data_IF_750718749591
#
_entry.id   IF_750718749591
#
_cell.length_a   1.000
_cell.length_b   1.000
_cell.length_c   1.000
_cell.angle_alpha   90.00
_cell.angle_beta   90.00
_cell.angle_gamma   90.00
#
_symmetry.space_group_name_H-M   'P 1'
#
loop_
_entity.id
_entity.type
_entity.pdbx_description
1 polymer ?
#
# COMPACT_ATOMS: atom_id res chain seq x y z
N UNK A 1 3.24 11.14 11.68
CA UNK A 1 1.53 11.81 11.11
C UNK A 1 1.03 10.70 10.52
N UNK A 2 -0.41 10.23 10.84
CA UNK A 2 -1.08 9.35 10.23
C UNK A 2 -1.71 9.31 8.69
N UNK A 3 -1.87 8.55 8.12
CA UNK A 3 -2.67 8.77 6.80
C UNK A 3 -3.68 7.88 6.74
N UNK A 4 -5.03 8.26 6.61
CA UNK A 4 -6.09 7.56 6.33
C UNK A 4 -6.84 8.14 4.76
N UNK A 5 -6.97 7.28 3.91
CA UNK A 5 -7.69 7.51 2.73
C UNK A 5 -7.12 6.17 1.87
N UNK A 6 -8.20 6.47 0.41
CA UNK A 6 -7.87 5.59 -0.33
C UNK A 6 -6.52 5.03 -1.15
N UNK A 7 -5.79 3.83 -1.37
CA UNK A 7 -4.39 3.94 -1.97
C UNK A 7 -4.40 4.21 -3.60
N UNK A 8 -5.02 5.43 -3.72
CA UNK A 8 -4.91 6.65 -4.77
C UNK A 8 -3.26 7.02 -5.20
N UNK A 9 -3.67 7.72 -6.29
CA UNK A 9 -2.54 8.59 -6.82
C UNK A 9 -1.73 9.93 -5.63
N UNK A 10 -2.80 10.47 -5.30
CA UNK A 10 -3.09 11.42 -3.92
C UNK A 10 -2.32 10.97 -2.45
N UNK A 11 -3.08 9.92 -2.44
CA UNK A 11 -2.55 8.77 -1.23
C UNK A 11 -0.52 8.84 -1.31
N UNK A 12 -0.37 8.12 -2.49
CA UNK A 12 1.01 7.82 -2.92
C UNK A 12 1.68 9.23 -2.80
N UNK A 13 1.26 10.24 -3.70
CA UNK A 13 2.29 11.83 -3.11
C UNK A 13 2.19 12.95 -1.61
N UNK A 14 0.96 12.16 -1.44
CA UNK A 14 1.05 12.70 0.48
C UNK A 14 2.20 11.72 1.35
N UNK A 15 2.22 10.60 0.66
CA UNK A 15 3.36 9.86 1.09
C UNK A 15 4.79 9.78 1.30
N UNK A 16 4.87 10.17 -0.16
CA UNK A 16 6.35 10.68 -0.99
C UNK A 16 6.60 11.99 -0.15
N UNK A 17 5.56 13.27 -0.06
CA UNK A 17 5.66 14.93 0.81
C UNK A 17 5.75 14.50 1.66
N UNK A 18 5.17 13.50 2.85
CA UNK A 18 5.43 13.75 4.10
C UNK A 18 7.14 12.98 4.77
N UNK A 19 7.34 11.76 3.53
CA UNK A 19 8.47 11.29 3.54
C UNK A 19 9.60 12.22 3.53
N UNK A 20 9.32 12.67 2.42
CA UNK A 20 10.25 14.36 1.83
C UNK A 20 10.28 15.18 2.77
N UNK A 21 9.60 15.36 3.92
CA UNK A 21 9.48 16.64 4.69
C UNK A 21 10.15 15.75 6.46
N UNK A 22 10.66 14.74 6.88
CA UNK A 22 11.31 14.38 7.76
C UNK A 22 10.16 13.81 8.41
N UNK A 23 8.90 13.77 7.90
CA UNK A 23 7.85 12.89 8.89
C UNK A 23 7.94 11.37 8.94
N UNK A 24 7.80 10.45 10.25
CA UNK A 24 7.52 8.97 9.84
C UNK A 24 5.73 9.38 10.01
N UNK A 25 4.89 8.34 8.74
CA UNK A 25 3.58 8.38 8.47
C UNK A 25 3.20 6.72 9.01
N UNK A 26 2.35 6.72 9.78
CA UNK A 26 1.74 5.72 10.12
C UNK A 26 0.60 5.63 9.27
N UNK A 27 0.76 4.37 8.66
CA UNK A 27 -0.40 4.23 7.53
C UNK A 27 -1.61 3.04 8.56
N UNK A 28 -3.25 3.99 8.39
CA UNK A 28 -4.02 3.08 8.81
C UNK A 28 -4.86 2.68 7.69
N UNK A 29 -5.41 1.02 8.10
CA UNK A 29 -6.11 0.87 7.19
C UNK A 29 -7.50 1.19 7.65
N UNK A 30 -7.93 1.63 6.53
CA UNK A 30 -9.12 2.68 5.94
C UNK A 30 -10.54 1.79 6.57
N UNK A 31 -10.38 0.16 7.35
CA UNK A 31 -10.98 -0.79 7.64
C UNK A 31 -11.07 -1.55 9.15
N UNK A 32 -10.84 -0.35 9.50
CA UNK A 32 -10.69 -0.81 11.18
C UNK A 32 -11.63 -0.04 11.58
N UNK A 33 -12.25 -0.32 12.76
CA UNK A 33 -13.37 -0.18 13.92
C UNK A 33 -12.69 1.47 14.64
N UNK A 34 -13.29 2.40 15.15
CA UNK A 34 -12.92 3.19 16.00
C UNK A 34 -12.33 3.36 17.15
N UNK A 35 -12.24 2.72 17.51
CA UNK A 35 -11.41 1.59 18.41
C UNK A 35 -10.59 1.43 18.71
N UNK A 36 -10.03 0.97 17.65
CA UNK A 36 -8.56 0.05 16.97
C UNK A 36 -7.72 1.55 16.21
N UNK A 37 -8.64 2.54 16.03
CA UNK A 37 -7.81 3.37 15.31
C UNK A 37 -7.34 4.42 16.27
N UNK A 38 -8.27 4.49 17.65
CA UNK A 38 -7.82 5.44 19.06
C UNK A 38 -6.54 4.70 19.27
N UNK A 39 -6.72 3.02 19.92
CA UNK A 39 -5.87 2.77 20.08
C UNK A 39 -4.24 3.00 19.47
N UNK A 40 -4.23 2.89 18.15
CA UNK A 40 -2.71 2.82 17.26
C UNK A 40 -2.38 4.59 17.21
N UNK A 41 -3.35 5.46 17.47
CA UNK A 41 -2.59 6.60 17.39
C UNK A 41 -2.76 6.93 18.83
N UNK A 42 -3.15 6.79 20.06
CA UNK A 42 -2.78 6.55 21.61
C UNK A 42 -1.04 6.02 21.45
N UNK A 43 -0.96 4.77 20.80
CA UNK A 43 0.20 4.17 21.02
C UNK A 43 1.15 4.32 20.31
N UNK A 44 1.17 5.16 19.13
CA UNK A 44 2.18 6.06 18.19
C UNK A 44 2.34 7.56 18.75
N UNK A 45 1.74 7.73 19.69
CA UNK A 45 1.67 9.54 19.75
C UNK A 45 1.61 10.36 18.77
N UNK A 46 0.37 9.83 17.98
CA UNK A 46 -0.11 10.73 16.93
C UNK A 46 -1.30 11.39 17.23
N UNK A 47 -1.44 13.08 16.73
CA UNK A 47 -1.80 14.03 16.87
C UNK A 47 -2.42 14.45 15.74
N UNK A 48 -1.51 14.05 14.26
CA UNK A 48 -2.43 14.16 13.52
C UNK A 48 -2.59 13.63 12.34
N UNK A 49 -3.61 13.53 11.66
CA UNK A 49 -4.21 12.75 10.38
C UNK A 49 -4.30 13.10 9.28
N UNK A 50 -3.53 13.18 8.27
CA UNK A 50 -4.27 13.30 6.97
C UNK A 50 -4.84 12.34 6.13
N UNK A 51 -6.14 12.70 5.85
CA UNK A 51 -7.52 12.24 5.83
C UNK A 51 -8.05 12.59 4.47
N UNK A 52 -8.68 11.75 4.29
CA UNK A 52 -9.61 12.07 2.59
C UNK A 52 -11.20 12.01 2.84
N UNK A 53 -11.75 12.97 1.92
CA UNK A 53 -13.46 13.16 2.72
C UNK A 53 -14.06 11.65 2.39
N UNK A 54 -13.74 10.81 1.85
CA UNK A 54 -14.10 9.34 1.94
C UNK A 54 -14.39 9.00 3.27
N UNK A 55 -13.31 9.25 4.36
CA UNK A 55 -13.05 8.66 5.32
C UNK A 55 -13.72 9.61 6.36
N UNK A 56 -14.23 10.63 5.70
CA UNK A 56 -14.96 11.44 6.83
C UNK A 56 -15.29 11.55 8.11
N UNK A 57 -16.57 10.37 7.79
CA UNK A 57 -17.34 9.64 9.26
C UNK A 57 -16.53 8.66 10.30
N UNK A 58 -15.47 8.30 9.58
CA UNK A 58 -14.29 7.30 10.21
C UNK A 58 -13.66 8.84 10.98
N UNK A 59 -12.88 9.49 10.87
CA UNK A 59 -12.63 10.53 11.23
C UNK A 59 -13.08 11.70 12.56
N UNK A 60 -14.31 11.57 11.87
CA UNK A 60 -15.52 12.51 13.05
C UNK A 60 -15.21 11.66 14.12
N UNK A 61 -15.63 10.11 13.78
CA UNK A 61 -15.71 9.68 15.01
C UNK A 61 -14.78 9.54 15.72
N UNK A 62 -13.22 9.21 15.65
CA UNK A 62 -12.03 9.33 15.55
C UNK A 62 -11.85 10.27 16.79
N UNK A 63 -12.34 11.69 16.25
CA UNK A 63 -12.44 13.00 17.25
C UNK A 63 -12.63 12.93 18.03
N UNK A 64 -14.12 12.50 18.07
CA UNK A 64 -14.74 12.24 19.60
C UNK A 64 -14.33 11.24 20.47
N UNK A 65 -12.91 10.76 20.29
CA UNK A 65 -12.83 10.01 21.33
C UNK A 65 -11.08 10.31 21.71
N UNK A 66 -10.41 11.01 20.79
CA UNK A 66 -8.82 11.18 20.91
C UNK A 66 -8.97 12.28 20.28
N UNK A 67 -8.08 13.26 20.69
CA UNK A 67 -7.35 14.48 20.36
C UNK A 67 -6.94 14.58 19.09
N UNK A 68 -7.12 14.71 18.25
CA UNK A 68 -6.29 14.77 16.57
C UNK A 68 -6.25 15.68 16.06
N UNK A 69 -5.78 16.60 15.07
CA UNK A 69 -6.03 17.78 14.34
C UNK A 69 -6.11 16.91 12.75
N UNK A 70 -7.29 17.13 12.34
CA UNK A 70 -7.05 15.79 10.24
C UNK A 70 -6.76 17.73 9.43
N UNK A 71 -6.14 17.38 8.68
CA UNK A 71 -5.57 17.87 7.58
C UNK A 71 -5.96 17.13 6.47
N UNK A 72 -6.71 17.75 4.82
CA UNK A 72 -6.98 17.02 3.99
C UNK A 72 -5.67 16.51 3.41
N UNK A 73 -6.10 15.15 2.46
CA UNK A 73 -5.32 14.71 1.89
C UNK A 73 -5.30 16.01 0.95
N UNK A 74 -4.13 16.23 -0.27
CA UNK A 74 -3.77 17.31 -1.29
C UNK A 74 -4.56 16.19 -2.73
N UNK A 75 -5.13 17.11 -3.39
CA UNK A 75 -5.71 16.40 -3.95
C UNK A 75 -4.83 16.81 -5.52
N UNK A 76 -4.50 16.12 -6.63
CA UNK A 76 -4.43 16.40 -7.69
C UNK A 76 -4.48 17.75 -8.46
N UNK A 77 -5.43 18.41 -8.53
CA UNK A 77 -5.35 20.00 -8.86
C UNK A 77 -3.99 21.05 -8.06
N UNK A 78 -3.73 20.56 -6.67
CA UNK A 78 -2.98 21.21 -6.07
C UNK A 78 -1.16 20.91 -6.38
N UNK A 79 -1.45 19.87 -7.09
CA UNK A 79 0.04 19.66 -6.91
C UNK A 79 0.88 19.23 -8.55
N UNK A 80 -0.56 19.42 -9.92
CA UNK A 80 -0.07 19.76 -10.95
C UNK A 80 0.37 20.77 -11.78
N UNK A 81 0.14 21.55 -10.53
CA UNK A 81 0.44 22.94 -11.14
C UNK A 81 1.73 23.42 -10.87
N UNK A 82 2.63 24.14 -11.85
CA UNK A 82 4.10 24.34 -12.07
C UNK A 82 4.97 24.90 -10.50
N UNK A 83 5.59 24.25 -10.08
CA UNK A 83 5.57 24.14 -8.97
C UNK A 83 6.16 25.66 -8.86
N UNK A 84 5.93 26.40 -7.72
CA UNK A 84 6.39 27.40 -7.67
C UNK A 84 7.91 27.77 -7.18
N UNK A 85 8.37 28.78 -7.86
CA UNK A 85 9.78 29.39 -7.60
C UNK A 85 9.98 29.11 -5.64
N UNK A 86 9.88 28.26 -4.62
CA UNK A 86 9.79 28.71 -3.54
C UNK A 86 11.49 27.80 -3.26
N UNK A 87 11.66 28.00 -1.78
CA UNK A 87 12.96 27.43 -1.28
C UNK A 87 12.49 26.01 -1.83
N UNK A 88 13.85 24.99 -2.16
CA UNK A 88 13.82 23.73 -2.69
C UNK A 88 13.84 23.04 -0.80
N UNK A 89 13.65 22.11 -0.32
CA UNK A 89 14.31 22.16 0.89
C UNK A 89 15.38 21.30 0.91
N UNK A 90 16.28 21.84 1.27
CA UNK A 90 17.37 20.68 1.33
C UNK A 90 17.48 19.47 1.86
N UNK A 91 17.82 18.51 1.07
CA UNK A 91 17.81 17.52 2.16
C UNK A 91 19.20 17.49 3.53
N UNK A 92 18.67 17.20 4.55
CA UNK A 92 19.84 17.32 5.65
C UNK A 92 19.84 15.87 5.72
N UNK A 93 21.39 15.82 4.99
CA UNK A 93 22.09 14.79 4.98
C UNK A 93 22.80 13.97 6.60
N UNK A 94 21.81 13.87 7.26
CA UNK A 94 22.35 13.01 8.64
C UNK A 94 22.84 11.80 8.94
N UNK A 95 23.19 11.55 7.71
CA UNK A 95 24.41 9.98 7.90
C UNK A 95 23.52 9.28 8.20
N UNK A 96 24.46 8.43 9.64
CA UNK A 96 23.94 7.35 10.10
C UNK A 96 22.45 6.99 11.09
N UNK A 97 22.59 8.86 11.52
CA UNK A 97 21.48 8.81 12.94
C UNK A 97 20.22 9.02 12.07
N UNK A 98 20.03 9.57 11.00
CA UNK A 98 18.81 9.49 9.84
C UNK A 98 18.27 8.14 9.19
N UNK A 99 19.41 6.95 9.24
CA UNK A 99 19.17 5.82 9.37
C UNK A 99 18.49 4.86 10.04
N UNK A 100 18.90 5.40 11.08
CA UNK A 100 17.91 4.58 12.51
C UNK A 100 16.81 5.39 13.14
N UNK A 101 16.26 6.87 12.58
CA UNK A 101 14.85 7.37 12.49
C UNK A 101 13.55 6.24 11.68
N UNK A 102 12.62 6.32 12.76
CA UNK A 102 11.18 5.49 12.02
C UNK A 102 11.12 6.60 10.43
N UNK A 103 10.67 5.64 9.16
CA UNK A 103 10.66 5.99 8.45
C UNK A 103 8.96 6.09 8.34
N UNK A 104 8.05 4.29 8.69
CA UNK A 104 7.14 4.03 8.44
C UNK A 104 6.64 3.07 9.73
N UNK A 105 5.20 3.89 10.36
CA UNK A 105 4.45 2.35 11.09
C UNK A 105 3.46 2.18 10.21
N UNK A 106 3.54 0.92 10.20
CA UNK A 106 1.94 -0.02 9.51
C UNK A 106 1.92 -0.81 10.86
N UNK A 107 0.51 -1.43 10.59
CA UNK A 107 0.42 -1.84 11.81
C UNK A 107 0.05 -3.72 11.53
N UNK A 108 -0.36 -4.37 12.20
CA UNK A 108 -0.88 -5.73 12.57
C UNK A 108 -2.31 -6.17 12.35
N UNK A 109 -2.91 -7.41 11.90
CA UNK A 109 -4.25 -7.41 11.68
C UNK A 109 -5.17 -7.52 13.21
N UNK A 110 -4.53 -7.49 13.95
CA UNK A 110 -4.72 -7.97 15.34
C UNK A 110 -5.60 -8.91 15.62
N UNK A 111 -4.96 -9.78 15.38
CA UNK A 111 -6.04 -10.99 15.40
C UNK A 111 -5.79 -12.15 16.65
N UNK A 112 -5.34 -11.03 18.17
CA UNK A 112 -5.68 -11.45 19.15
C UNK A 112 -6.26 -10.13 19.77
N UNK A 113 -7.06 -9.36 19.37
CA UNK A 113 -7.21 -7.91 19.99
C UNK A 113 -6.86 -6.56 18.79
N UNK A 114 -6.98 -5.81 19.36
CA UNK A 114 -6.32 -4.58 18.45
C UNK A 114 -5.25 -4.46 17.94
N UNK A 115 -5.04 -3.57 16.72
CA UNK A 115 -3.80 -3.98 15.97
C UNK A 115 -2.75 -3.50 16.64
N UNK A 116 -1.31 -4.04 16.27
CA UNK A 116 -0.08 -3.61 17.15
C UNK A 116 0.68 -2.23 15.90
N UNK A 117 1.18 -1.19 16.38
CA UNK A 117 2.14 -0.69 15.65
C UNK A 117 3.36 -1.55 15.71
N UNK A 118 3.97 -1.36 14.36
CA UNK A 118 5.06 -1.83 13.31
C UNK A 118 5.75 -1.05 13.20
N UNK A 119 7.01 -0.46 13.49
CA UNK A 119 8.21 0.88 13.31
C UNK A 119 9.19 0.22 12.43
N UNK A 120 8.77 0.72 11.30
CA UNK A 120 10.19 -0.01 10.09
C UNK A 120 11.29 1.24 10.29
N UNK A 121 12.51 1.22 10.38
CA UNK A 121 13.56 2.45 10.27
C UNK A 121 13.72 2.78 8.64
N UNK A 122 14.44 3.53 8.67
CA UNK A 122 14.69 4.12 7.29
C UNK A 122 15.77 3.24 6.37
N UNK A 123 16.95 2.25 7.35
CA UNK A 123 17.72 1.30 6.93
C UNK A 123 17.15 -0.21 6.83
N UNK A 124 15.79 -0.07 7.57
CA UNK A 124 15.15 -1.48 7.05
C UNK A 124 14.56 -1.54 6.07
N UNK A 125 13.79 -0.15 5.42
CA UNK A 125 12.80 0.01 4.71
C UNK A 125 14.00 -0.01 3.05
N UNK A 126 15.42 0.40 3.48
CA UNK A 126 16.09 0.52 2.28
C UNK A 126 16.42 -1.11 1.98
N UNK A 127 16.56 -1.95 3.18
CA UNK A 127 16.87 -3.29 2.96
C UNK A 127 15.99 -4.22 2.26
N UNK A 128 14.91 -3.79 2.64
CA UNK A 128 13.69 -4.57 2.73
C UNK A 128 13.54 -4.09 0.88
N UNK A 129 13.35 -2.69 0.61
CA UNK A 129 13.23 -2.18 -1.18
C UNK A 129 14.12 -2.26 -1.89
N UNK A 130 15.14 -2.69 -1.74
CA UNK A 130 16.68 -2.90 -2.47
C UNK A 130 16.52 -4.27 -3.73
N UNK A 131 15.24 -5.46 -3.11
CA UNK A 131 15.32 -6.35 -3.33
C UNK A 131 14.13 -6.07 -4.28
N UNK A 132 14.21 -6.42 -5.56
CA UNK A 132 13.13 -6.17 -6.63
C UNK A 132 13.57 -8.25 -7.76
N UNK A 133 12.00 -8.38 -8.05
CA UNK A 133 12.09 -9.50 -9.16
C UNK A 133 12.77 -8.45 -10.03
N UNK A 134 12.23 -6.96 -10.75
CA UNK A 134 12.71 -6.43 -11.78
C UNK A 134 11.59 -6.61 -12.62
N UNK A 135 10.33 -7.02 -12.52
CA UNK A 135 9.43 -6.91 -13.16
C UNK A 135 8.46 -5.90 -13.50
N UNK A 136 7.57 -4.99 -14.28
CA UNK A 136 6.69 -4.41 -14.32
C UNK A 136 5.48 -5.09 -13.00
N UNK A 137 5.07 -4.54 -11.85
CA UNK A 137 4.09 -4.65 -11.87
C UNK A 137 2.76 -4.42 -11.25
N UNK A 138 1.70 -5.64 -11.53
CA UNK A 138 0.19 -4.88 -11.37
C UNK A 138 -0.42 -5.15 -9.84
N UNK A 139 -0.82 -4.35 -8.89
CA UNK A 139 -0.61 -4.10 -7.66
C UNK A 139 -2.03 -3.95 -6.82
N UNK A 140 -2.54 -5.22 -6.55
CA UNK A 140 -4.09 -5.01 -6.23
C UNK A 140 -4.47 -4.91 -4.71
N UNK A 141 -3.46 -4.71 -3.74
CA UNK A 141 -2.72 -4.72 -2.58
C UNK A 141 -2.96 -3.14 -2.08
N UNK A 142 -3.57 -2.67 -0.88
CA UNK A 142 -3.43 -1.52 -0.44
C UNK A 142 -2.72 -0.76 -0.02
N UNK A 143 -1.82 0.23 -0.21
CA UNK A 143 -0.49 0.42 0.73
C UNK A 143 -0.69 0.67 2.14
N UNK A 144 -1.45 0.65 2.26
CA UNK A 144 -1.42 0.95 4.16
C UNK A 144 -0.84 -0.68 4.75
N UNK A 145 -1.15 -1.69 3.96
CA UNK A 145 -0.44 -2.83 4.31
C UNK A 145 0.58 -3.20 4.01
N UNK A 146 1.90 -4.18 4.26
CA UNK A 146 3.12 -3.64 4.52
C UNK A 146 3.18 -4.71 2.88
N UNK A 147 2.59 -5.72 2.10
CA UNK A 147 2.75 -6.45 1.23
C UNK A 147 2.93 -5.82 -0.12
N UNK A 148 1.00 -4.82 0.18
CA UNK A 148 1.25 -3.34 -0.73
C UNK A 148 2.50 -2.12 -0.83
N UNK A 149 2.76 -1.73 0.60
CA UNK A 149 4.04 -0.59 0.41
C UNK A 149 5.24 -1.23 0.14
N UNK A 150 5.66 -2.26 0.62
CA UNK A 150 6.61 -3.09 0.39
C UNK A 150 7.02 -2.97 -1.54
N UNK A 151 6.18 -3.77 -2.20
CA UNK A 151 6.42 -3.69 -3.38
C UNK A 151 6.40 -2.74 -3.86
N UNK A 152 5.91 -1.83 -4.16
CA UNK A 152 5.31 -0.18 -4.20
C UNK A 152 6.42 0.34 -4.14
N UNK A 153 7.23 0.39 -3.16
CA UNK A 153 8.54 1.29 -2.96
C UNK A 153 9.82 0.16 -3.37
N UNK A 154 9.47 -1.06 -3.71
CA UNK A 154 10.42 -1.68 -4.28
C UNK A 154 10.79 -1.82 -6.28
N UNK A 155 9.37 -0.96 -6.77
CA UNK A 155 9.62 -0.45 -7.89
C UNK A 155 10.13 0.88 -7.94
N UNK A 156 9.70 1.40 -6.91
CA UNK A 156 10.15 3.09 -6.85
C UNK A 156 11.83 3.07 -7.08
N UNK A 157 12.30 2.14 -5.87
CA UNK A 157 13.70 1.66 -5.86
C UNK A 157 14.27 1.57 -7.40
N UNK A 158 13.91 0.71 -8.27
CA UNK A 158 14.52 -0.24 -8.80
C UNK A 158 14.00 0.37 -10.04
N UNK A 159 13.07 1.82 -10.71
CA UNK A 159 12.75 2.55 -11.12
C UNK A 159 11.98 1.91 -12.22
N UNK A 160 11.25 0.78 -12.10
CA UNK A 160 10.20 -0.19 -12.74
C UNK A 160 8.81 0.77 -12.10
N UNK A 161 8.06 0.39 -13.30
CA UNK A 161 6.53 0.92 -13.60
C UNK A 161 6.19 -0.16 -12.70
N UNK A 162 4.92 0.23 -11.97
CA UNK A 162 4.07 -0.17 -10.87
C UNK A 162 2.77 0.60 -11.27
N UNK A 163 1.73 -0.28 -11.94
CA UNK A 163 0.22 -0.27 -11.83
C UNK A 163 -0.33 -0.71 -10.67
N UNK A 164 -1.25 0.32 -9.65
CA UNK A 164 -2.18 -0.06 -8.69
C UNK A 164 -3.57 0.15 -9.15
N UNK A 165 -3.94 -1.27 -8.44
CA UNK A 165 -5.95 -1.37 -8.79
C UNK A 165 -6.16 0.53 -8.55
N UNK A 166 -7.29 0.60 -9.16
CA UNK A 166 -8.09 1.69 -9.26
C UNK A 166 -8.94 1.51 -7.57
N UNK A 167 -8.56 2.43 -6.72
CA UNK A 167 -9.71 1.98 -5.30
C UNK A 167 -10.83 2.65 -5.38
N UNK A 168 -11.74 3.33 -6.36
CA UNK A 168 -12.55 3.70 -6.50
C UNK A 168 -13.41 2.97 -7.42
N UNK A 169 -13.10 1.47 -7.48
CA UNK A 169 -14.01 0.32 -8.70
C UNK A 169 -13.93 -0.31 -7.27
N UNK A 170 -15.01 -1.48 -7.63
CA UNK A 170 -14.72 -2.47 -6.83
C UNK A 170 -14.11 -3.52 -7.07
N UNK A 171 -13.61 -4.08 -6.52
CA UNK A 171 -12.46 -5.54 -7.05
C UNK A 171 -13.32 -6.80 -7.13
N UNK A 172 -13.60 -6.42 -8.82
CA UNK A 172 -13.94 -8.15 -9.65
C UNK A 172 -13.24 -8.31 -10.65
N UNK A 173 -13.28 -9.14 -11.24
CA UNK A 173 -12.75 -10.14 -12.04
C UNK A 173 -12.47 -8.91 -12.99
N UNK A 174 -13.67 -8.70 -13.50
CA UNK A 174 -14.18 -7.82 -14.86
C UNK A 174 -12.49 -6.20 -14.53
N UNK A 175 -13.09 -5.86 -13.60
CA UNK A 175 -11.79 -4.74 -13.02
C UNK A 175 -10.57 -4.89 -13.48
N UNK A 176 -10.26 -5.93 -12.82
CA UNK A 176 -8.92 -6.69 -13.09
C UNK A 176 -8.20 -7.38 -13.79
N UNK A 177 -9.11 -7.72 -14.91
CA UNK A 177 -8.75 -8.30 -16.05
C UNK A 177 -8.92 -7.05 -17.22
N UNK A 178 -9.23 -5.89 -17.34
CA UNK A 178 -9.73 -4.70 -18.16
C UNK A 178 -8.00 -3.60 -17.57
N UNK A 179 -7.67 -3.75 -16.40
CA UNK A 179 -6.89 -3.15 -15.73
C UNK A 179 -5.62 -3.86 -16.79
N UNK A 180 -5.34 -5.46 -15.93
CA UNK A 180 -4.21 -6.11 -16.73
C UNK A 180 -3.89 -6.07 -18.16
N UNK A 181 -5.31 -5.88 -18.47
CA UNK A 181 -4.98 -5.82 -20.79
C UNK A 181 -4.46 -4.82 -20.73
N UNK A 182 -5.09 -3.78 -19.58
CA UNK A 182 -4.81 -2.15 -20.46
C UNK A 182 -2.74 -1.84 -20.15
N UNK A 183 -2.30 -2.34 -19.01
CA UNK A 183 -1.50 -2.08 -18.51
C UNK A 183 0.02 -3.11 -19.16
N UNK A 184 -0.64 -4.39 -19.19
CA UNK A 184 0.13 -6.01 -19.79
C UNK A 184 1.24 -6.20 -18.69
N UNK A 185 1.06 -6.40 -17.71
CA UNK A 185 1.68 -6.52 -16.58
C UNK A 185 3.32 -7.87 -16.38
N UNK A 186 4.13 -7.68 -15.93
CA UNK A 186 5.10 -8.98 -16.10
C UNK A 186 5.06 -9.27 -14.94
N UNK A 187 4.17 -9.00 -13.53
CA UNK A 187 4.44 -9.45 -12.35
C UNK A 187 2.97 -9.45 -12.15
N UNK A 188 1.97 -10.33 -11.28
CA UNK A 188 0.48 -10.01 -11.00
C UNK A 188 1.41 -10.07 -9.26
N UNK A 189 0.73 -9.38 -8.50
CA UNK A 189 0.84 -8.95 -6.94
C UNK A 189 -0.77 -8.90 -6.46
N UNK A 190 -1.24 -9.71 -5.33
CA UNK A 190 -2.02 -9.51 -5.00
C UNK A 190 -2.78 -11.15 -3.67
N UNK A 191 -3.82 -10.75 -3.32
CA UNK A 191 -4.18 -11.84 -2.42
C UNK A 191 -5.01 -13.18 -3.14
N UNK A 192 -5.19 -14.29 -2.20
CA UNK A 192 -5.83 -15.40 -2.90
C UNK A 192 -7.20 -15.01 -3.59
N UNK A 193 -7.71 -14.12 -2.62
CA UNK A 193 -9.43 -13.67 -3.59
C UNK A 193 -9.41 -13.13 -4.99
N UNK A 194 -8.11 -12.43 -5.24
CA UNK A 194 -8.23 -11.60 -6.24
C UNK A 194 -7.74 -13.16 -7.43
N UNK A 195 -7.40 -13.61 -6.93
CA UNK A 195 -6.62 -15.01 -7.70
C UNK A 195 -7.70 -15.52 -8.26
N UNK A 196 -8.50 -16.08 -6.97
CA UNK A 196 -10.05 -16.37 -7.37
C UNK A 196 -11.05 -15.77 -8.61
N UNK A 197 -11.04 -14.36 -8.41
CA UNK A 197 -11.66 -13.65 -8.85
C UNK A 197 -10.81 -13.70 -10.55
N UNK A 198 -9.71 -13.89 -11.21
CA UNK A 198 -9.24 -13.76 -11.76
C UNK A 198 -9.59 -15.32 -12.85
N UNK A 199 -9.03 -16.54 -11.75
CA UNK A 199 -9.23 -17.45 -12.11
C UNK A 199 -11.08 -18.19 -12.66
N UNK A 200 -11.85 -17.32 -12.55
CA UNK A 200 -13.69 -17.81 -12.45
C UNK A 200 -13.23 -17.67 -14.17
N UNK A 201 -12.74 -16.97 -14.92
CA UNK A 201 -12.80 -17.14 -16.24
C UNK A 201 -11.34 -16.94 -16.98
N UNK A 202 -11.52 -17.76 -18.28
CA UNK A 202 -10.54 -18.53 -19.50
C UNK A 202 -9.75 -16.56 -19.95
N UNK A 203 -10.20 -15.43 -19.23
CA UNK A 203 -9.61 -14.73 -19.83
C UNK A 203 -9.10 -13.97 -19.22
N UNK A 204 -9.20 -14.35 -17.59
CA UNK A 204 -8.38 -13.95 -16.66
C UNK A 204 -7.07 -14.91 -16.03
N UNK A 205 -7.50 -16.19 -16.23
CA UNK A 205 -6.25 -17.42 -16.42
C UNK A 205 -5.38 -16.93 -17.36
N UNK A 206 -5.75 -16.63 -18.99
CA UNK A 206 -4.98 -15.87 -19.64
C UNK A 206 -4.13 -14.76 -19.52
N UNK A 207 -5.18 -13.80 -18.72
CA UNK A 207 -4.01 -12.77 -18.17
C UNK A 207 -3.05 -12.82 -17.33
N UNK A 208 -3.26 -13.73 -16.26
CA UNK A 208 -2.35 -14.08 -15.21
C UNK A 208 -1.30 -14.52 -15.71
N UNK A 209 -1.56 -16.09 -17.11
CA UNK A 209 -0.53 -16.72 -17.98
C UNK A 209 0.42 -15.78 -18.43
N UNK A 210 -0.12 -14.93 -19.07
CA UNK A 210 1.29 -13.63 -19.79
C UNK A 210 2.18 -13.11 -18.35
N UNK A 211 1.78 -13.65 -16.92
CA UNK A 211 2.78 -12.73 -16.17
C UNK A 211 4.09 -14.08 -15.97
N UNK A 212 5.22 -13.42 -16.01
CA UNK A 212 6.34 -14.07 -15.11
C UNK A 212 5.94 -14.38 -14.03
N UNK A 213 5.70 -13.59 -13.46
CA UNK A 213 5.19 -14.07 -11.65
C UNK A 213 3.94 -13.77 -11.21
N UNK A 214 3.43 -14.66 -10.73
CA UNK A 214 2.07 -14.18 -10.01
C UNK A 214 1.95 -14.50 -8.40
N UNK A 215 2.47 -13.41 -8.12
CA UNK A 215 2.56 -13.82 -6.08
C UNK A 215 1.15 -13.22 -5.07
N UNK A 216 1.01 -14.36 -4.42
CA UNK A 216 0.38 -13.82 -3.34
C UNK A 216 0.05 -13.99 -2.14
N UNK A 217 -0.10 -13.12 -1.16
CA UNK A 217 0.17 -13.25 0.59
C UNK A 217 -0.86 -12.74 0.69
N UNK A 218 -0.66 -12.76 2.57
CA UNK A 218 -2.09 -12.19 3.33
C UNK A 218 -2.89 -13.03 4.06
N UNK A 219 -3.38 -14.12 3.15
CA UNK A 219 -3.36 -15.30 3.73
C UNK A 219 -3.34 -16.57 2.78
N UNK A 220 -3.29 -17.76 3.27
CA UNK A 220 -3.55 -18.86 2.66
C UNK A 220 -4.23 -19.45 1.44
N UNK A 221 -3.85 -19.69 0.26
CA UNK A 221 -4.75 -20.03 -1.11
C UNK A 221 -5.09 -21.44 -0.82
N UNK A 222 -5.92 -21.75 -1.17
CA UNK A 222 -6.75 -23.04 -1.37
C UNK A 222 -5.85 -23.83 -1.90
N UNK A 223 -5.80 -24.63 -1.92
CA UNK A 223 -5.22 -26.03 -2.78
C UNK A 223 -5.38 -26.34 -4.26
N UNK A 224 -6.77 -26.17 -4.23
CA UNK A 224 -7.94 -26.43 -5.21
C UNK A 224 -7.24 -25.58 -6.05
N UNK A 225 -7.34 -24.34 -5.79
CA UNK A 225 -7.11 -22.97 -6.57
C UNK A 225 -5.71 -22.65 -7.05
N UNK A 226 -4.86 -23.27 -6.31
CA UNK A 226 -3.53 -23.09 -6.57
C UNK A 226 -3.50 -24.31 -7.67
N UNK A 227 -3.57 -25.14 -6.97
CA UNK A 227 -3.10 -26.51 -7.99
C UNK A 227 -3.62 -26.36 -9.48
N UNK A 228 -4.94 -25.86 -9.63
CA UNK A 228 -5.94 -25.29 -10.91
C UNK A 228 -4.72 -24.55 -11.93
N UNK A 229 -4.65 -23.38 -11.13
CA UNK A 229 -3.88 -22.36 -11.83
C UNK A 229 -2.39 -22.75 -12.31
N UNK A 230 -1.66 -23.58 -11.57
CA UNK A 230 -0.41 -23.88 -11.74
C UNK A 230 -0.39 -25.23 -12.83
N UNK A 231 -1.69 -25.58 -13.31
CA UNK A 231 -2.18 -26.55 -14.66
C UNK A 231 -2.31 -26.04 -15.03
N UNK A 232 -2.94 -24.53 -15.55
CA UNK A 232 -2.90 -23.60 -16.71
C UNK A 232 -1.76 -23.10 -16.88
N UNK A 233 -0.51 -22.98 -16.35
CA UNK A 233 1.01 -22.99 -16.47
C UNK A 233 1.41 -21.46 -15.91
N UNK A 234 0.49 -21.04 -15.05
CA UNK A 234 0.52 -20.33 -14.34
C UNK A 234 2.54 -20.47 -13.21
N UNK A 235 3.18 -19.86 -13.26
CA UNK A 235 4.27 -19.65 -12.58
C UNK A 235 4.06 -18.66 -11.09
N UNK A 236 3.35 -19.33 -10.39
CA UNK A 236 2.31 -19.34 -9.38
C UNK A 236 3.38 -19.37 -7.57
N UNK A 237 3.80 -17.95 -6.60
CA UNK A 237 4.24 -18.18 -5.60
C UNK A 237 4.27 -17.36 -4.54
N UNK A 238 3.79 -18.15 -3.18
CA UNK A 238 3.02 -18.31 -1.58
C UNK A 238 4.08 -17.29 -1.22
N UNK A 239 3.83 -15.62 -0.99
CA UNK A 239 5.04 -15.13 -0.60
C UNK A 239 4.20 -15.03 1.00
N UNK A 240 4.98 -15.46 2.15
CA UNK A 240 4.85 -15.37 4.05
C UNK A 240 5.50 -14.13 4.21
N UNK A 241 4.78 -13.37 4.62
CA UNK A 241 5.47 -12.49 5.99
C UNK A 241 4.19 -11.72 6.92
N UNK A 242 4.90 -11.38 7.81
CA UNK A 242 3.70 -10.60 9.22
C UNK A 242 3.95 -9.38 9.32
#
# INVERSE_FOLDING_TARGET
MAILAPSNLDYVVSVLALSRLGHTVLFLSNRLATEAYVSLLQKTNCHYILGSLVMSKSITAIQGEYSVHCLPVVERHAYDLPSPSGPRYSRQADGLEASKRNAFIIHSSGSTGFPKPIFQTHSACLSNYSVSPGYRAFLTLPLYHNHGLSNFFRAIYSGIPIALVNASLPLSGTNLIEAMESVEPESFLGVPYALKLLGETERGISALRKCKLVMFGGSSCPDELGDRLVKEGIYLVGHYGA
#
